data_IF_282935472467
#
_entry.id   IF_282935472467
#
_cell.length_a   1.000
_cell.length_b   1.000
_cell.length_c   1.000
_cell.angle_alpha   90.00
_cell.angle_beta   90.00
_cell.angle_gamma   90.00
#
_symmetry.space_group_name_H-M   'P 1'
#
loop_
_entity.id
_entity.type
_entity.pdbx_description
1 polymer ?
#
# COMPACT_ATOMS: atom_id res chain seq x y z
N UNK A 1 0.68 -16.11 -8.30
CA UNK A 1 0.60 -16.12 -6.44
C UNK A 1 -0.42 -16.51 -5.97
N UNK A 2 -0.90 -17.42 -4.94
CA UNK A 2 -2.10 -17.27 -4.62
C UNK A 2 -1.64 -17.16 -2.75
N UNK A 3 -2.27 -16.08 -2.37
CA UNK A 3 -2.11 -15.66 -0.98
C UNK A 3 -2.61 -16.10 -0.07
N UNK A 4 -2.85 -16.20 1.04
CA UNK A 4 -3.80 -16.31 1.91
C UNK A 4 -4.32 -14.85 2.28
N UNK A 5 -5.48 -15.54 3.32
CA UNK A 5 -6.21 -14.17 3.78
C UNK A 5 -5.41 -12.97 4.79
N UNK A 6 -4.40 -13.39 5.46
CA UNK A 6 -3.85 -12.89 6.70
C UNK A 6 -2.64 -12.09 5.54
N UNK A 7 -2.33 -12.72 4.54
CA UNK A 7 -1.08 -12.06 3.72
C UNK A 7 -1.87 -11.15 2.82
N UNK A 8 -2.98 -11.40 2.25
CA UNK A 8 -3.73 -10.42 1.84
C UNK A 8 -4.07 -8.88 2.98
N UNK A 9 -4.15 -8.93 3.94
CA UNK A 9 -4.45 -8.51 5.16
C UNK A 9 -3.67 -7.36 5.59
N UNK A 10 -2.31 -7.84 5.16
CA UNK A 10 -1.32 -7.17 5.31
C UNK A 10 -1.15 -6.15 4.39
N UNK A 11 -0.74 -7.30 2.83
CA UNK A 11 -0.41 -6.09 1.78
C UNK A 11 -1.97 -5.44 1.67
N UNK A 12 -3.02 -5.02 2.23
CA UNK A 12 -4.22 -4.02 2.56
C UNK A 12 -3.39 -2.95 3.06
N UNK A 13 -2.98 -3.29 4.90
CA UNK A 13 -2.18 -1.98 5.13
C UNK A 13 -0.94 -1.95 4.69
N UNK A 14 -0.15 -2.35 3.96
CA UNK A 14 0.86 -1.98 3.40
C UNK A 14 0.36 -0.67 2.37
N UNK A 15 -0.63 -1.10 1.50
CA UNK A 15 -1.21 0.09 -0.04
C UNK A 15 -1.66 0.71 0.92
N UNK A 16 -2.68 0.71 1.71
CA UNK A 16 -3.48 2.38 2.46
C UNK A 16 -2.18 2.74 3.16
N UNK A 17 -1.80 2.49 4.71
CA UNK A 17 -1.46 3.31 5.24
C UNK A 17 0.37 3.05 5.28
N UNK A 18 0.86 2.09 5.47
CA UNK A 18 2.03 1.86 5.78
C UNK A 18 3.56 2.49 5.05
N UNK A 19 3.11 2.11 3.89
CA UNK A 19 3.96 2.60 2.44
C UNK A 19 3.94 4.13 2.20
N UNK A 20 2.92 4.21 2.27
CA UNK A 20 2.17 5.82 1.63
C UNK A 20 0.64 5.89 2.50
N UNK A 21 0.63 6.73 3.09
CA UNK A 21 -1.08 7.12 3.11
C UNK A 21 -1.27 7.20 1.94
N UNK A 22 -2.76 6.40 1.17
CA UNK A 22 -3.18 6.51 0.08
C UNK A 22 -4.77 7.20 0.58
N UNK A 23 -5.46 8.42 0.22
CA UNK A 23 -6.52 8.68 0.04
C UNK A 23 -7.21 7.98 -1.22
N UNK A 24 -8.56 7.88 -1.24
CA UNK A 24 -9.64 7.18 -1.68
C UNK A 24 -8.96 7.61 -4.00
N UNK A 25 -9.24 8.70 -3.75
CA UNK A 25 -8.52 8.87 -5.09
C UNK A 25 -7.23 8.05 -5.57
N UNK A 26 -6.06 8.42 -4.66
CA UNK A 26 -5.11 7.61 -4.88
C UNK A 26 -5.05 6.29 -5.00
N UNK A 27 -6.02 5.25 -4.13
CA UNK A 27 -5.88 4.03 -4.42
C UNK A 27 -6.87 3.76 -5.65
N UNK A 28 -7.87 4.43 -6.33
CA UNK A 28 -8.57 4.36 -7.45
C UNK A 28 -7.25 4.30 -8.56
N UNK A 29 -6.67 5.13 -8.43
CA UNK A 29 -5.54 5.43 -9.73
C UNK A 29 -4.39 4.71 -8.79
N UNK A 30 -3.93 3.68 -7.73
CA UNK A 30 -3.31 2.63 -7.60
C UNK A 30 -3.59 1.36 -8.53
N UNK A 31 -5.08 0.98 -8.16
CA UNK A 31 -5.51 0.27 -8.81
C UNK A 31 -6.11 -0.05 -10.60
N UNK A 32 -6.15 1.47 -11.01
CA UNK A 32 -6.26 1.27 -12.25
C UNK A 32 -5.23 1.14 -13.42
N UNK A 33 -3.69 1.75 -12.48
CA UNK A 33 -2.97 1.09 -13.22
C UNK A 33 -2.82 -0.65 -13.62
N UNK A 34 -3.34 -1.02 -12.57
CA UNK A 34 -3.37 -2.09 -12.36
C UNK A 34 -4.15 -3.40 -13.18
N UNK A 35 -5.15 -2.24 -14.06
CA UNK A 35 -5.63 -2.65 -15.37
C UNK A 35 -7.26 -2.30 -14.83
N UNK A 36 -7.21 -2.40 -13.79
CA UNK A 36 -9.41 -1.76 -13.34
C UNK A 36 -9.36 -0.08 -14.05
N UNK A 37 -10.67 -0.52 -13.94
CA UNK A 37 -11.33 1.27 -14.50
C UNK A 37 -12.54 1.80 -13.58
N UNK A 38 -11.86 1.86 -12.24
CA UNK A 38 -12.86 2.40 -11.55
C UNK A 38 -12.78 4.42 -11.18
N UNK A 39 -13.89 4.89 -10.98
CA UNK A 39 -14.12 6.14 -10.95
C UNK A 39 -14.03 6.65 -9.00
N UNK A 40 -13.41 7.67 -8.38
CA UNK A 40 -13.86 7.82 -6.55
C UNK A 40 -14.95 9.23 -7.13
N UNK A 41 -16.07 8.57 -5.97
CA UNK A 41 -16.53 9.61 -5.81
C UNK A 41 -17.83 9.33 -4.82
N UNK A 42 -19.19 10.33 -5.00
CA UNK A 42 -19.78 9.64 -3.79
C UNK A 42 -20.50 8.57 -3.88
N UNK A 43 -20.76 7.86 -2.79
CA UNK A 43 -21.22 6.22 -2.61
C UNK A 43 -19.97 5.46 -2.63
N UNK A 44 -18.90 5.82 -2.77
CA UNK A 44 -17.59 5.22 -3.09
C UNK A 44 -17.01 4.27 -1.73
N UNK A 45 -16.98 3.07 -1.98
CA UNK A 45 -16.65 2.43 -0.63
C UNK A 45 -14.96 3.05 0.09
N UNK A 46 -15.61 2.30 1.56
CA UNK A 46 -14.53 2.55 2.10
C UNK A 46 -13.10 2.16 2.07
N UNK A 47 -11.92 2.68 1.91
CA UNK A 47 -10.20 2.64 1.91
C UNK A 47 -10.34 1.07 1.97
N UNK A 48 -10.65 0.55 3.08
CA UNK A 48 -9.93 -0.90 3.32
C UNK A 48 -11.23 -1.97 2.41
N UNK A 49 -12.08 -1.46 2.41
CA UNK A 49 -12.98 -2.96 1.49
C UNK A 49 -13.25 -2.50 0.25
N UNK A 50 -12.66 -1.20 -0.50
CA UNK A 50 -12.32 -0.97 -2.53
C UNK A 50 -11.22 -2.41 -1.77
N UNK A 51 -9.93 -2.34 -1.21
CA UNK A 51 -8.55 -2.73 -1.07
C UNK A 51 -8.85 -4.26 -1.10
N UNK A 52 -9.66 -4.65 -0.44
CA UNK A 52 -9.97 -6.04 0.08
C UNK A 52 -10.51 -6.33 -1.67
N UNK A 53 -11.86 -5.88 -1.92
CA UNK A 53 -12.42 -6.41 -2.99
C UNK A 53 -11.29 -6.41 -3.98
N UNK A 54 -10.37 -5.55 -4.60
CA UNK A 54 -9.43 -5.73 -6.01
C UNK A 54 -8.56 -6.55 -5.23
N UNK A 55 -7.81 -6.43 -4.41
CA UNK A 55 -6.87 -7.53 -3.73
C UNK A 55 -7.52 -9.21 -4.43
N UNK A 56 -8.13 -9.26 -3.50
CA UNK A 56 -9.24 -10.55 -4.03
C UNK A 56 -9.70 -11.11 -5.44
N UNK A 57 -9.34 -10.02 -6.22
CA UNK A 57 -10.20 -9.97 -7.24
C UNK A 57 -8.64 -10.64 -8.75
N UNK A 58 -7.50 -9.68 -7.91
CA UNK A 58 -6.00 -10.26 -8.74
C UNK A 58 -4.83 -11.90 -7.79
N UNK A 59 -5.49 -11.80 -6.84
CA UNK A 59 -5.18 -13.36 -5.72
C UNK A 59 -5.36 -14.40 -7.00
N UNK A 60 -3.89 -14.82 -7.46
CA UNK A 60 -3.96 -15.93 -8.00
C UNK A 60 -3.53 -15.30 -9.56
N UNK A 61 -3.52 -14.32 -9.83
CA UNK A 61 -2.77 -13.85 -11.18
C UNK A 61 -1.96 -13.26 -11.31
N UNK A 62 -1.34 -12.80 -12.18
CA UNK A 62 0.09 -12.27 -12.73
C UNK A 62 -0.32 -10.40 -12.02
N UNK A 63 -1.05 -10.06 -12.35
CA UNK A 63 -1.73 -9.14 -12.02
C UNK A 63 -1.40 -8.94 -10.18
N UNK A 64 -1.21 -9.63 -8.74
CA UNK A 64 -0.74 -9.54 -7.89
C UNK A 64 0.85 -9.21 -7.73
N UNK A 65 1.44 -10.14 -8.52
CA UNK A 65 3.06 -9.65 -8.53
C UNK A 65 3.22 -8.30 -8.96
N UNK A 66 2.59 -7.85 -9.86
CA UNK A 66 2.67 -6.26 -10.47
C UNK A 66 2.18 -5.31 -9.21
N UNK A 67 1.30 -5.86 -8.87
CA UNK A 67 0.85 -5.18 -7.25
C UNK A 67 1.76 -5.13 -6.36
N UNK A 68 2.62 -5.97 -6.06
CA UNK A 68 3.37 -6.11 -4.60
C UNK A 68 4.39 -5.32 -5.49
N UNK A 69 5.06 -5.54 -6.41
CA UNK A 69 5.79 -4.97 -7.32
C UNK A 69 5.87 -3.29 -7.05
N UNK A 70 4.50 -2.66 -7.29
CA UNK A 70 4.01 -1.44 -7.13
C UNK A 70 4.13 -0.88 -6.11
N UNK A 71 3.69 -1.51 -4.64
CA UNK A 71 3.83 -1.45 -3.28
C UNK A 71 5.46 -1.11 -2.93
N UNK A 72 6.41 -2.02 -3.20
CA UNK A 72 7.89 -1.95 -2.83
C UNK A 72 8.50 -1.38 -4.07
N UNK A 73 8.04 -0.63 -5.02
CA UNK A 73 8.66 0.26 -5.91
C UNK A 73 9.82 1.32 -5.28
N UNK A 74 11.28 1.07 -5.06
CA UNK A 74 12.15 1.95 -4.44
C UNK A 74 11.92 3.44 -4.35
N UNK A 75 11.22 3.81 -5.64
CA UNK A 75 10.25 5.65 -6.31
C UNK A 75 9.50 5.38 -4.84
N UNK A 76 8.85 5.05 -4.42
CA UNK A 76 8.06 5.52 -3.37
C UNK A 76 8.37 5.52 -1.43
N UNK A 77 9.94 5.43 -1.62
CA UNK A 77 10.80 5.78 -0.67
C UNK A 77 11.84 6.84 -1.09
N UNK A 78 11.75 7.52 -2.05
CA UNK A 78 12.46 8.47 -2.11
C UNK A 78 12.54 9.77 -1.33
N UNK A 79 13.48 10.26 -0.91
CA UNK A 79 12.88 11.88 0.10
C UNK A 79 12.67 11.21 1.37
N UNK A 80 12.39 10.06 1.92
CA UNK A 80 11.98 9.60 2.97
C UNK A 80 13.31 8.56 3.75
N UNK A 81 14.74 8.43 3.25
CA UNK A 81 16.10 8.33 3.34
C UNK A 81 16.12 8.63 4.97
N UNK A 82 16.20 10.10 4.57
CA UNK A 82 15.87 11.27 6.16
C UNK A 82 15.18 10.56 7.33
N UNK A 83 13.74 10.08 6.99
CA UNK A 83 12.86 9.86 8.09
C UNK A 83 13.70 8.62 9.03
N UNK A 84 14.09 7.67 8.36
CA UNK A 84 14.86 6.41 8.80
C UNK A 84 15.83 6.83 9.39
N UNK A 85 16.80 8.10 9.02
CA UNK A 85 17.72 8.36 9.76
C UNK A 85 17.54 9.42 11.51
N UNK A 86 16.75 9.67 11.09
CA UNK A 86 15.98 10.52 12.17
C UNK A 86 15.72 9.89 13.35
N UNK A 87 15.14 8.56 12.79
CA UNK A 87 14.67 7.27 13.37
C UNK A 87 15.93 7.01 14.48
N UNK A 88 17.28 6.85 14.08
CA UNK A 88 18.33 6.18 14.55
C UNK A 88 18.63 7.22 15.68
N UNK A 89 18.65 8.58 15.64
CA UNK A 89 19.08 9.93 16.29
C UNK A 89 18.15 9.79 17.53
N UNK A 90 17.06 9.95 17.74
CA UNK A 90 15.52 9.58 18.46
C UNK A 90 15.87 8.35 19.25
N UNK A 91 16.21 7.27 19.20
CA UNK A 91 16.87 6.03 19.93
C UNK A 91 18.27 6.49 20.39
N UNK A 92 19.25 7.08 19.93
CA UNK A 92 20.65 7.44 20.51
C UNK A 92 20.19 7.99 22.13
N UNK A 93 19.13 8.84 21.72
CA UNK A 93 18.99 10.30 22.52
C UNK A 93 17.83 9.30 24.51
N UNK A 94 17.25 8.37 23.98
CA UNK A 94 16.25 7.75 24.52
C UNK A 94 17.21 6.47 25.44
N UNK A 95 18.28 6.29 24.68
CA UNK A 95 19.68 5.54 25.51
C UNK A 95 20.35 6.48 26.21
N UNK A 96 20.46 7.22 26.02
CA UNK A 96 21.49 8.64 26.84
C UNK A 96 20.92 9.02 27.98
N UNK A 97 19.35 9.03 28.38
CA UNK A 97 18.51 9.22 29.45
C UNK A 97 18.19 7.84 30.51
#
# INVERSE_FOLDING_TARGET
>A
MNLSPKSLEKLRELINEETESRSGPKLVQFFNRLGFNDSYGQGFPSRWMYTDQRLETINGSPELDKCIKAVFNPANFIGKVQELDDHHVQNLKRQAN
#
